data_IF_646796246054
#
_entry.id   IF_646796246054
#
_cell.length_a   1.000
_cell.length_b   1.000
_cell.length_c   1.000
_cell.angle_alpha   90.00
_cell.angle_beta   90.00
_cell.angle_gamma   90.00
#
_symmetry.space_group_name_H-M   'P 1'
#
loop_
_entity.id
_entity.type
_entity.pdbx_description
1 polymer ?
#
# COMPACT_ATOMS: atom_id res chain seq x y z
N UNK A 1 43.08 -23.71 2.23
CA UNK A 1 43.24 -21.96 3.12
C UNK A 1 41.83 -21.32 2.67
N UNK A 2 40.84 -21.19 3.90
CA UNK A 2 39.69 -20.51 3.99
C UNK A 2 40.32 -18.94 3.49
N UNK A 3 38.99 -19.07 2.33
CA UNK A 3 38.77 -17.19 1.85
C UNK A 3 37.73 -16.77 3.32
N UNK A 4 37.99 -15.80 4.23
CA UNK A 4 36.98 -15.28 4.94
C UNK A 4 35.65 -14.40 4.64
N UNK A 5 34.74 -14.58 4.55
CA UNK A 5 33.75 -13.80 4.31
C UNK A 5 34.01 -12.57 5.22
N UNK A 6 34.15 -11.69 4.58
CA UNK A 6 33.92 -10.38 5.92
C UNK A 6 32.38 -9.89 5.83
N UNK A 7 32.03 -10.24 6.40
CA UNK A 7 31.25 -9.69 7.56
C UNK A 7 30.26 -8.15 7.18
N UNK A 8 30.00 -7.69 6.11
CA UNK A 8 28.73 -6.61 6.50
C UNK A 8 27.66 -6.71 6.33
N UNK A 9 27.12 -7.04 7.97
CA UNK A 9 25.65 -6.77 7.65
C UNK A 9 24.70 -5.85 7.48
N UNK A 10 24.48 -5.65 5.62
CA UNK A 10 23.74 -5.32 4.98
C UNK A 10 22.16 -6.29 5.48
N UNK A 11 21.56 -6.27 6.72
CA UNK A 11 20.15 -6.48 6.67
C UNK A 11 19.34 -6.12 5.85
N UNK A 12 18.80 -7.10 4.92
CA UNK A 12 18.00 -6.22 3.99
C UNK A 12 16.64 -6.16 4.34
N UNK A 13 15.70 -4.81 3.99
CA UNK A 13 14.33 -5.37 4.75
C UNK A 13 13.43 -6.66 4.60
N UNK A 14 13.83 -7.45 3.69
CA UNK A 14 13.23 -8.79 3.71
C UNK A 14 13.93 -9.51 5.10
N UNK A 15 14.65 -8.99 5.85
CA UNK A 15 14.92 -9.74 7.53
C UNK A 15 14.23 -9.42 8.19
N UNK A 16 13.81 -7.90 8.05
CA UNK A 16 12.42 -7.06 8.83
C UNK A 16 10.93 -7.49 8.43
N UNK A 17 10.93 -8.48 7.85
CA UNK A 17 9.54 -8.83 7.10
C UNK A 17 8.79 -10.09 7.73
N UNK A 18 8.63 -9.39 9.31
CA UNK A 18 6.98 -10.22 9.60
C UNK A 18 5.96 -11.10 8.69
N UNK A 19 6.23 -12.00 7.84
CA UNK A 19 5.78 -12.23 6.76
C UNK A 19 3.92 -12.04 7.77
N UNK A 20 2.54 -12.18 7.13
CA UNK A 20 1.57 -11.89 7.59
C UNK A 20 1.09 -13.24 8.20
N UNK A 21 0.63 -13.17 9.30
CA UNK A 21 0.17 -14.37 9.64
C UNK A 21 -0.73 -14.78 8.97
N UNK A 22 -1.67 -16.42 9.07
CA UNK A 22 -2.64 -16.48 8.56
C UNK A 22 -4.22 -16.56 9.51
N UNK A 23 -3.67 -15.60 10.35
CA UNK A 23 -4.96 -14.96 11.46
C UNK A 23 -5.84 -13.98 11.07
N UNK A 24 -7.36 -14.84 11.45
CA UNK A 24 -8.62 -14.22 10.37
C UNK A 24 -8.44 -12.60 11.50
N UNK A 25 -7.94 -11.96 12.16
CA UNK A 25 -8.57 -10.62 12.71
C UNK A 25 -8.27 -9.57 12.08
N UNK A 26 -9.46 -9.30 12.33
CA UNK A 26 -9.56 -7.56 11.04
C UNK A 26 -9.87 -6.47 12.39
N UNK A 27 -9.40 -5.65 11.51
CA UNK A 27 -9.10 -4.03 12.38
C UNK A 27 -10.39 -3.28 11.39
N UNK A 28 -11.09 -2.79 12.76
CA UNK A 28 -11.93 -1.41 11.88
C UNK A 28 -11.09 -0.13 11.59
N UNK A 29 -11.62 0.78 11.03
CA UNK A 29 -11.09 2.01 10.63
C UNK A 29 -10.90 3.12 12.34
N UNK A 30 -11.60 2.45 13.28
CA UNK A 30 -11.07 3.42 14.54
C UNK A 30 -9.93 2.11 15.45
N UNK A 31 -10.04 0.76 14.84
CA UNK A 31 -9.14 0.25 15.55
C UNK A 31 -7.72 0.35 14.86
N UNK A 32 -7.53 0.44 13.61
CA UNK A 32 -6.43 0.84 12.94
C UNK A 32 -6.13 2.54 13.68
N UNK A 33 -6.67 3.62 13.52
CA UNK A 33 -6.18 4.69 14.20
C UNK A 33 -5.98 4.79 15.30
N UNK A 34 -6.37 3.62 16.62
CA UNK A 34 -5.47 4.03 17.99
C UNK A 34 -4.54 3.17 17.63
N UNK A 35 -4.47 2.17 17.06
CA UNK A 35 -3.13 1.65 16.65
C UNK A 35 -2.32 2.60 15.86
N UNK A 36 -2.22 3.40 15.30
CA UNK A 36 -1.37 4.17 14.04
C UNK A 36 -0.81 5.19 15.24
N UNK A 37 -1.87 5.96 16.06
CA UNK A 37 -1.88 7.04 17.03
C UNK A 37 -0.96 6.26 17.93
N UNK A 38 -0.62 4.97 18.66
CA UNK A 38 0.13 4.59 19.41
C UNK A 38 1.55 4.27 18.73
N UNK A 39 1.67 4.09 17.66
CA UNK A 39 2.94 4.16 16.82
C UNK A 39 3.27 5.60 16.84
N UNK A 40 2.67 6.87 16.38
CA UNK A 40 2.82 8.41 16.15
C UNK A 40 3.26 8.77 17.98
N UNK A 41 2.50 8.66 19.03
CA UNK A 41 2.93 8.79 20.35
C UNK A 41 4.46 8.15 20.47
N UNK A 42 4.60 6.90 20.23
CA UNK A 42 5.66 6.59 20.53
C UNK A 42 6.94 6.98 19.37
N UNK A 43 6.69 7.84 18.53
CA UNK A 43 7.66 8.09 17.92
C UNK A 43 7.98 9.53 17.96
N UNK A 44 6.97 10.21 18.25
CA UNK A 44 6.85 11.47 18.85
C UNK A 44 7.70 11.88 20.10
N UNK A 45 7.42 11.07 21.66
CA UNK A 45 8.22 10.79 22.62
C UNK A 45 9.49 10.97 22.07
N UNK A 46 10.35 10.44 21.83
CA UNK A 46 11.85 9.91 20.85
C UNK A 46 12.03 11.97 19.91
N UNK A 47 11.15 12.57 19.56
CA UNK A 47 11.24 13.39 19.20
C UNK A 47 11.66 13.26 17.80
N UNK A 48 10.89 12.17 17.17
CA UNK A 48 10.52 12.28 15.69
C UNK A 48 9.59 12.39 15.27
N UNK A 49 9.44 12.71 13.51
CA UNK A 49 8.10 12.52 12.74
C UNK A 49 8.96 11.90 11.74
N UNK A 50 8.13 11.00 11.38
CA UNK A 50 8.28 9.70 10.31
C UNK A 50 7.07 9.63 9.33
N UNK A 51 7.56 9.82 7.70
CA UNK A 51 6.63 9.64 6.82
C UNK A 51 6.74 8.04 6.33
N UNK A 52 5.11 7.27 6.08
CA UNK A 52 5.20 6.04 5.47
C UNK A 52 4.39 5.92 4.32
N UNK A 53 4.04 5.23 3.17
CA UNK A 53 3.11 5.12 2.46
C UNK A 53 2.62 3.72 2.72
N UNK A 54 1.23 3.81 2.80
CA UNK A 54 0.21 2.72 2.86
C UNK A 54 -0.06 2.42 1.51
N UNK A 55 -0.53 0.72 1.55
CA UNK A 55 -0.77 0.48 0.19
C UNK A 55 -1.96 -0.61 0.62
N UNK A 56 -2.94 -0.39 0.28
CA UNK A 56 -4.28 -1.57 -0.15
C UNK A 56 -5.28 -1.12 0.91
N UNK A 57 -5.31 -2.30 1.51
CA UNK A 57 -6.56 -2.46 2.89
C UNK A 57 -6.92 -1.23 3.76
N UNK A 58 -5.65 -0.60 4.16
CA UNK A 58 -5.67 0.34 5.22
C UNK A 58 -5.82 1.70 4.99
N UNK A 59 -5.37 1.95 3.67
CA UNK A 59 -6.09 2.95 2.64
C UNK A 59 -8.03 2.80 2.01
N UNK A 60 -7.97 1.61 1.67
CA UNK A 60 -9.39 1.57 2.16
C UNK A 60 -10.38 1.49 2.54
N UNK A 61 -9.69 0.98 4.39
CA UNK A 61 -10.54 1.51 5.06
C UNK A 61 -10.63 2.77 5.85
N UNK A 62 -9.24 3.61 5.59
CA UNK A 62 -8.66 5.01 6.80
C UNK A 62 -9.78 5.50 5.86
N UNK A 63 -9.31 5.53 4.68
CA UNK A 63 -9.26 6.80 3.34
C UNK A 63 -10.85 6.93 2.74
N UNK A 64 -10.56 5.77 1.83
CA UNK A 64 -11.49 5.54 1.17
C UNK A 64 -13.15 5.28 1.27
N UNK A 65 -12.69 4.42 2.47
CA UNK A 65 -14.02 4.15 3.05
C UNK A 65 -15.38 2.51 2.40
N UNK A 66 -14.01 2.63 1.72
CA UNK A 66 -14.48 1.36 0.94
C UNK A 66 -15.15 -0.30 1.24
N UNK A 67 -14.04 -0.50 2.43
CA UNK A 67 -13.97 -1.94 3.28
C UNK A 67 -14.44 -1.14 4.62
N UNK A 68 -14.86 -1.85 5.55
CA UNK A 68 -15.37 -2.03 6.92
C UNK A 68 -14.35 -2.58 7.70
N UNK A 69 -13.73 -3.09 6.95
CA UNK A 69 -12.33 -3.91 7.75
C UNK A 69 -11.13 -4.24 7.25
N UNK A 70 -10.04 -4.44 7.42
CA UNK A 70 -8.70 -4.92 6.82
C UNK A 70 -7.97 -5.94 8.35
N UNK A 71 -6.99 -6.57 7.54
CA UNK A 71 -5.89 -7.83 8.44
C UNK A 71 -4.68 -6.91 8.72
N UNK A 72 -4.29 -5.94 8.14
CA UNK A 72 -3.60 -5.10 8.65
C UNK A 72 -2.87 -4.13 7.44
N UNK A 73 -1.92 -3.22 7.85
CA UNK A 73 -0.95 -2.11 7.07
C UNK A 73 -0.15 -2.51 6.47
N UNK A 74 -0.14 -2.59 5.49
CA UNK A 74 0.62 -2.58 4.55
C UNK A 74 1.51 -1.18 3.87
N UNK A 75 2.63 -1.21 3.75
CA UNK A 75 3.08 0.31 3.97
C UNK A 75 4.85 -0.04 3.37
N UNK A 76 5.33 0.94 2.77
CA UNK A 76 6.68 1.20 2.27
C UNK A 76 7.26 2.65 2.80
N UNK A 77 8.70 2.45 2.75
CA UNK A 77 9.54 3.87 3.14
C UNK A 77 9.89 4.43 2.24
N UNK A 78 10.77 5.66 1.74
CA UNK A 78 11.56 6.15 0.37
C UNK A 78 13.16 5.09 0.36
N UNK A 79 13.40 3.89 0.87
CA UNK A 79 14.12 3.07 0.78
C UNK A 79 13.84 1.76 1.18
N UNK A 80 14.57 0.97 0.51
CA UNK A 80 14.79 -0.63 1.17
C UNK A 80 15.95 -1.43 1.75
N UNK A 81 16.26 0.05 2.38
CA UNK A 81 17.56 -0.79 3.12
C UNK A 81 17.18 0.00 4.11
N UNK A 82 17.29 -1.14 5.41
CA UNK A 82 17.31 -0.12 6.73
C UNK A 82 17.95 0.79 7.27
N UNK A 83 16.91 1.60 7.77
CA UNK A 83 17.66 2.73 9.14
C UNK A 83 17.13 2.82 10.18
N UNK A 84 17.23 4.25 10.28
CA UNK A 84 17.07 4.53 11.83
C UNK A 84 15.61 4.81 12.13
N UNK A 85 14.77 5.35 11.06
CA UNK A 85 13.34 5.69 10.80
C UNK A 85 12.71 4.36 10.82
N UNK A 86 13.34 3.01 9.82
CA UNK A 86 12.57 1.69 9.58
C UNK A 86 12.56 1.10 10.92
N UNK A 87 13.74 1.39 11.88
CA UNK A 87 13.85 0.62 12.77
C UNK A 87 13.08 1.22 14.07
N UNK A 88 12.75 2.90 14.03
CA UNK A 88 12.03 3.04 15.07
C UNK A 88 9.98 3.17 14.96
N UNK A 89 10.41 2.82 13.44
CA UNK A 89 8.46 2.63 13.25
C UNK A 89 8.23 1.20 14.10
N UNK A 90 9.55 0.37 13.48
CA UNK A 90 9.31 -1.28 13.60
C UNK A 90 9.21 -1.39 15.32
N UNK A 91 10.06 -0.55 16.19
CA UNK A 91 9.58 -0.49 17.50
C UNK A 91 8.21 0.10 18.26
N UNK A 92 8.33 1.19 17.54
CA UNK A 92 6.97 1.65 17.76
C UNK A 92 5.49 1.00 17.66
N UNK A 93 5.45 0.21 16.37
CA UNK A 93 4.85 -1.07 16.09
C UNK A 93 4.71 -1.75 17.11
N UNK A 94 5.45 -2.60 17.21
CA UNK A 94 5.93 -3.70 18.69
C UNK A 94 5.41 -3.28 19.90
N UNK A 95 5.47 -1.84 20.12
CA UNK A 95 4.86 -1.27 21.48
C UNK A 95 3.49 -1.08 21.18
N UNK A 96 2.85 -0.22 20.40
CA UNK A 96 1.24 -0.52 20.14
C UNK A 96 0.82 -2.06 19.81
N UNK A 97 1.34 -3.06 19.35
CA UNK A 97 1.09 -4.14 19.45
C UNK A 97 1.06 -4.87 20.79
N UNK A 98 1.87 -4.72 21.48
CA UNK A 98 1.95 -5.38 22.89
C UNK A 98 0.81 -4.45 24.02
N UNK A 99 0.42 -2.95 23.50
CA UNK A 99 -0.52 -2.36 24.18
C UNK A 99 -2.04 -2.66 24.08
N UNK A 100 -2.44 -3.26 22.75
CA UNK A 100 -3.58 -3.16 21.62
C UNK A 100 -3.88 -4.70 21.75
N UNK A 101 -2.90 -5.83 21.71
CA UNK A 101 -3.16 -7.02 21.60
C UNK A 101 -3.82 -7.13 20.17
N UNK A 102 -2.60 -6.94 18.91
CA UNK A 102 -2.46 -7.25 17.85
C UNK A 102 -1.52 -7.98 17.61
N UNK A 103 -2.16 -8.40 16.24
CA UNK A 103 -1.32 -9.27 15.60
C UNK A 103 0.37 -8.92 14.92
N UNK A 104 1.14 -9.78 15.21
CA UNK A 104 2.75 -9.01 15.08
C UNK A 104 3.04 -8.69 13.77
N UNK A 105 2.03 -9.03 12.65
CA UNK A 105 2.01 -8.13 11.58
C UNK A 105 1.18 -6.82 10.89
N UNK A 106 0.71 -6.84 11.96
CA UNK A 106 -0.74 -5.98 11.84
C UNK A 106 -0.05 -4.43 11.20
N UNK A 107 1.22 -3.48 11.41
CA UNK A 107 1.85 -3.17 10.43
C UNK A 107 2.87 -3.70 10.48
N UNK A 108 3.05 -3.78 8.92
CA UNK A 108 3.91 -4.59 7.90
C UNK A 108 4.41 -4.05 6.33
N UNK A 109 5.98 -4.09 6.32
CA UNK A 109 6.35 -3.63 4.80
C UNK A 109 6.63 -4.28 4.01
N UNK A 110 6.01 -5.50 4.27
CA UNK A 110 6.35 -6.64 2.79
C UNK A 110 5.98 -6.77 1.79
N UNK A 111 4.97 -5.31 1.69
CA UNK A 111 4.91 -5.03 0.17
C UNK A 111 5.98 -4.64 -0.65
N UNK A 112 6.84 -3.99 0.13
CA UNK A 112 8.23 -3.17 -0.50
C UNK A 112 9.07 -4.22 -1.17
N UNK A 113 8.65 -5.67 -0.97
CA UNK A 113 9.67 -6.83 -1.27
C UNK A 113 8.96 -6.77 -3.28
N UNK A 114 7.68 -6.97 -2.82
CA UNK A 114 7.28 -6.65 -4.87
C UNK A 114 7.18 -5.58 -5.73
N UNK A 115 7.98 -4.56 -4.67
CA UNK A 115 8.38 -2.73 -5.26
C UNK A 115 9.68 -3.33 -6.02
N UNK A 116 10.12 -2.88 -7.09
CA UNK A 116 11.58 -2.85 -8.02
C UNK A 116 12.40 -2.10 -6.83
N UNK A 117 14.20 -1.82 -6.60
CA UNK A 117 14.69 -0.66 -6.14
C UNK A 117 15.11 0.41 -5.88
N UNK A 118 14.90 0.64 -7.64
CA UNK A 118 14.51 1.81 -8.85
C UNK A 118 13.37 2.55 -8.44
N UNK A 119 12.19 1.81 -8.18
CA UNK A 119 10.66 1.98 -8.34
C UNK A 119 10.22 2.83 -6.66
N UNK A 120 10.99 2.51 -5.65
CA UNK A 120 10.27 2.68 -4.53
C UNK A 120 10.65 4.00 -4.23
N UNK A 121 11.83 4.88 -4.70
CA UNK A 121 12.08 6.50 -4.12
C UNK A 121 10.37 7.08 -5.17
N UNK A 122 10.57 6.81 -6.68
CA UNK A 122 10.21 7.25 -6.91
C UNK A 122 8.30 7.68 -6.36
N UNK A 123 7.79 6.24 -6.29
CA UNK A 123 6.54 5.87 -5.54
C UNK A 123 6.18 6.57 -4.45
N UNK A 124 7.10 6.70 -3.37
CA UNK A 124 7.28 7.40 -2.32
C UNK A 124 7.35 8.89 -2.63
N UNK A 125 8.01 9.23 -3.26
CA UNK A 125 8.30 10.93 -3.55
C UNK A 125 6.42 11.44 -4.27
N UNK A 126 6.15 10.15 -5.34
CA UNK A 126 5.03 10.70 -5.53
C UNK A 126 3.73 10.42 -5.17
N UNK A 127 3.71 9.71 -4.11
CA UNK A 127 2.62 9.75 -3.01
C UNK A 127 3.12 10.92 -2.23
N UNK A 128 3.55 11.76 -1.69
CA UNK A 128 3.93 12.71 -0.74
C UNK A 128 3.66 13.79 -2.17
N UNK A 129 3.67 13.87 -3.58
CA UNK A 129 2.95 14.84 -4.24
C UNK A 129 1.31 14.40 -4.35
N UNK A 130 0.96 13.59 -4.54
CA UNK A 130 -0.13 13.22 -4.14
C UNK A 130 -0.93 13.65 -3.35
N UNK A 131 -0.69 13.57 -1.94
CA UNK A 131 -1.07 14.70 -1.11
C UNK A 131 -1.84 13.69 -0.12
N UNK A 132 -2.34 12.19 -0.41
CA UNK A 132 -3.33 11.58 0.23
C UNK A 132 -3.24 11.31 1.39
N UNK A 133 -3.41 12.19 2.47
CA UNK A 133 -3.09 11.66 3.77
C UNK A 133 -4.20 10.52 4.12
N UNK A 134 -3.49 9.22 4.37
CA UNK A 134 -4.80 8.06 5.28
C UNK A 134 -4.85 8.42 6.72
N UNK A 135 -3.27 8.91 7.56
CA UNK A 135 -3.71 9.29 8.84
C UNK A 135 -2.20 10.31 9.27
N UNK A 136 -2.93 11.46 10.43
CA UNK A 136 -1.61 11.74 10.35
C UNK A 136 -2.11 11.97 12.01
N UNK A 137 -0.58 12.03 12.92
CA UNK A 137 -0.34 12.84 14.04
C UNK A 137 0.91 12.74 14.55
N UNK A 138 1.28 13.75 15.47
CA UNK A 138 2.78 14.06 16.57
C UNK A 138 3.22 12.97 15.85
N UNK A 139 4.38 12.61 15.10
CA UNK A 139 5.22 11.70 14.47
C UNK A 139 5.30 10.72 13.91
N UNK A 140 3.95 11.00 13.42
CA UNK A 140 3.62 9.88 12.29
C UNK A 140 2.80 10.43 11.22
N UNK A 141 3.21 10.92 9.80
CA UNK A 141 2.29 10.59 8.88
C UNK A 141 2.37 9.32 7.63
N UNK A 142 1.24 9.47 7.11
CA UNK A 142 0.94 7.90 6.47
C UNK A 142 -0.08 8.27 5.24
N UNK A 143 1.25 8.45 3.84
CA UNK A 143 0.63 8.89 2.41
C UNK A 143 -0.36 7.43 1.92
N UNK A 144 -1.32 7.40 1.50
CA UNK A 144 -1.67 6.58 0.73
C UNK A 144 -0.97 6.80 -1.27
N UNK A 145 -0.10 5.48 -1.10
CA UNK A 145 0.28 4.94 -1.99
C UNK A 145 -0.14 5.55 -3.79
N UNK A 146 0.26 5.69 -4.88
CA UNK A 146 0.09 6.39 -5.86
C UNK A 146 -1.39 5.75 -6.08
N UNK A 147 -2.28 6.79 -6.75
CA UNK A 147 -3.41 5.75 -7.44
C UNK A 147 -3.44 4.76 -8.52
N UNK A 148 -2.38 4.74 -9.35
CA UNK A 148 -2.10 4.30 -10.86
C UNK A 148 -1.08 2.86 -10.59
N UNK A 149 -0.34 3.01 -9.29
CA UNK A 149 0.70 2.15 -8.70
C UNK A 149 -0.78 0.98 -8.13
N UNK A 150 -1.57 1.54 -7.30
CA UNK A 150 -2.93 1.23 -6.45
C UNK A 150 -3.55 0.04 -7.56
N UNK A 151 -3.88 0.91 -8.04
CA UNK A 151 -4.78 0.35 -9.59
C UNK A 151 -4.11 -0.91 -10.16
N UNK A 152 -2.94 -0.66 -10.68
CA UNK A 152 -2.47 -1.60 -11.86
C UNK A 152 -1.66 -3.10 -10.58
N UNK A 153 -1.47 -2.46 -9.76
CA UNK A 153 -0.88 -3.64 -8.69
C UNK A 153 -2.75 -4.48 -8.27
N UNK A 154 -3.42 -3.77 -7.88
CA UNK A 154 -4.63 -4.39 -7.79
C UNK A 154 -5.44 -5.60 -8.90
N UNK A 155 -5.41 -4.91 -9.88
CA UNK A 155 -5.72 -5.66 -11.57
C UNK A 155 -4.73 -7.11 -11.49
N UNK A 156 -3.48 -6.55 -11.35
CA UNK A 156 -2.48 -7.89 -11.60
C UNK A 156 -3.24 -9.07 -10.33
N UNK A 157 -3.60 -8.50 -9.35
CA UNK A 157 -4.35 -9.43 -8.26
C UNK A 157 -5.99 -9.95 -8.89
N UNK A 158 -6.56 -9.43 -9.04
CA UNK A 158 -7.97 -9.49 -9.74
C UNK A 158 -7.84 -10.23 -11.17
N UNK A 159 -6.48 -10.97 -11.76
CA UNK A 159 -6.34 -11.40 -12.86
C UNK A 159 -5.98 -12.84 -12.33
N UNK A 160 -5.64 -13.11 -10.87
CA UNK A 160 -4.61 -14.22 -10.29
C UNK A 160 -6.22 -15.59 -9.78
N UNK A 161 -5.94 -16.71 -9.91
CA UNK A 161 -7.18 -17.62 -9.60
C UNK A 161 -7.44 -17.52 -7.80
N UNK A 162 -6.60 -16.62 -7.05
CA UNK A 162 -7.04 -16.82 -5.66
C UNK A 162 -7.42 -15.13 -5.26
N UNK A 163 -7.83 -14.71 -6.30
CA UNK A 163 -8.41 -13.27 -6.17
C UNK A 163 -9.30 -12.95 -5.09
N UNK A 164 -9.15 -11.96 -3.97
CA UNK A 164 -10.34 -11.87 -2.97
C UNK A 164 -11.54 -11.20 -3.91
N UNK A 165 -13.19 -11.21 -3.43
CA UNK A 165 -14.01 -10.53 -3.92
C UNK A 165 -14.45 -9.10 -3.93
N UNK A 166 -13.33 -8.47 -2.73
CA UNK A 166 -13.20 -7.11 -2.67
C UNK A 166 -12.35 -6.67 -3.78
N UNK A 167 -12.00 -7.20 -4.81
CA UNK A 167 -10.33 -6.84 -5.55
C UNK A 167 -10.98 -6.27 -6.45
N UNK A 168 -12.42 -6.59 -7.39
CA UNK A 168 -12.78 -5.86 -8.43
C UNK A 168 -12.99 -4.06 -7.60
N UNK A 169 -13.87 -4.38 -6.69
CA UNK A 169 -14.25 -2.92 -5.91
C UNK A 169 -13.27 -1.84 -5.44
N UNK A 170 -12.11 -2.83 -4.91
CA UNK A 170 -11.15 -1.96 -4.64
C UNK A 170 -10.55 -0.97 -6.19
N UNK A 171 -10.57 -1.57 -7.36
CA UNK A 171 -9.76 -1.59 -8.04
C UNK A 171 -10.69 -0.51 -8.80
N UNK A 172 -11.95 -0.48 -8.68
CA UNK A 172 -12.98 0.08 -9.01
C UNK A 172 -12.73 1.68 -7.80
N UNK A 173 -12.92 1.78 -6.98
CA UNK A 173 -12.40 3.12 -6.28
C UNK A 173 -11.09 3.53 -6.25
N UNK A 174 -9.98 2.92 -6.76
CA UNK A 174 -8.58 3.52 -6.98
C UNK A 174 -9.23 4.03 -8.46
N UNK A 175 -9.30 3.74 -9.61
CA UNK A 175 -9.51 4.24 -10.71
C UNK A 175 -10.97 5.73 -10.44
N UNK A 176 -11.61 5.51 -9.48
CA UNK A 176 -12.66 6.44 -9.15
C UNK A 176 -11.83 7.69 -9.00
N UNK A 177 -10.66 7.86 -8.40
CA UNK A 177 -9.63 8.24 -7.98
C UNK A 177 -8.93 9.34 -8.84
N UNK A 178 -8.47 8.48 -9.52
CA UNK A 178 -7.58 9.05 -10.64
C UNK A 178 -8.91 9.80 -11.64
N UNK A 179 -9.37 9.15 -11.83
CA UNK A 179 -10.59 10.29 -12.76
C UNK A 179 -11.05 11.25 -12.10
N UNK A 180 -11.42 11.41 -10.67
CA UNK A 180 -11.73 12.78 -10.02
C UNK A 180 -10.45 13.34 -9.93
N UNK A 181 -9.53 13.64 -10.09
CA UNK A 181 -8.26 14.02 -10.32
C UNK A 181 -7.71 14.69 -11.14
N UNK A 182 -8.38 14.05 -12.63
CA UNK A 182 -7.65 14.24 -14.04
C UNK A 182 -9.20 15.61 -14.80
N UNK A 183 -8.62 16.16 -15.55
CA UNK A 183 -9.00 17.05 -15.99
C UNK A 183 -10.06 16.60 -17.12
N UNK A 184 -9.69 15.30 -17.91
CA UNK A 184 -10.36 14.74 -18.82
C UNK A 184 -11.03 13.66 -18.18
N UNK A 185 -11.27 13.58 -17.49
CA UNK A 185 -12.18 11.99 -16.74
C UNK A 185 -11.64 11.01 -16.44
N UNK A 186 -11.74 9.95 -18.03
CA UNK A 186 -11.43 8.55 -18.17
C UNK A 186 -10.13 8.65 -18.37
N UNK A 187 -9.66 6.94 -17.87
CA UNK A 187 -7.92 7.09 -18.01
C UNK A 187 -8.34 5.77 -19.37
N UNK A 188 -6.66 6.19 -19.59
CA UNK A 188 -6.99 5.22 -20.79
C UNK A 188 -6.16 3.85 -20.41
N UNK A 189 -6.82 2.66 -21.47
CA UNK A 189 -6.81 1.36 -20.87
C UNK A 189 -4.91 1.19 -21.37
N UNK A 190 -4.64 2.23 -22.52
CA UNK A 190 -2.83 2.18 -22.54
C UNK A 190 -2.06 2.31 -21.65
N UNK A 191 -2.64 3.66 -20.93
CA UNK A 191 -1.94 4.15 -19.26
C UNK A 191 -2.07 3.19 -18.11
N UNK A 192 -3.19 2.26 -18.47
CA UNK A 192 -2.85 1.04 -17.73
C UNK A 192 -2.31 -0.17 -17.78
N UNK A 193 -1.76 -0.61 -19.07
CA UNK A 193 -0.81 -1.24 -19.52
C UNK A 193 0.49 -1.23 -19.05
N UNK A 194 0.73 0.59 -19.59
CA UNK A 194 2.16 1.29 -19.43
C UNK A 194 2.30 1.15 -18.01
N UNK A 195 1.63 1.41 -16.94
CA UNK A 195 1.46 1.43 -15.57
C UNK A 195 2.59 -0.04 -14.77
N UNK A 196 1.10 -0.93 -15.72
CA UNK A 196 1.40 -2.33 -15.49
C UNK A 196 3.34 -2.99 -15.83
N UNK A 197 3.21 -2.22 -16.95
CA UNK A 197 4.79 -2.95 -17.71
C UNK A 197 5.84 -1.91 -16.60
N UNK A 198 5.42 -0.57 -16.36
CA UNK A 198 6.72 0.34 -15.52
C UNK A 198 6.59 -0.35 -14.00
N UNK A 199 5.73 -1.11 -13.50
CA UNK A 199 5.77 -1.59 -12.49
C UNK A 199 6.03 -3.15 -11.91
N UNK A 200 6.15 -3.40 -13.46
CA UNK A 200 6.22 -5.33 -13.68
C UNK A 200 5.48 -6.14 -13.14
N UNK A 201 3.96 -5.27 -12.87
CA UNK A 201 3.22 -6.14 -12.81
C UNK A 201 2.42 -7.20 -13.99
N UNK A 202 2.18 -8.11 -14.10
CA UNK A 202 1.75 -9.11 -14.98
C UNK A 202 -0.12 -9.48 -14.96
N UNK A 203 -0.56 -8.70 -15.67
CA UNK A 203 -2.23 -8.87 -15.69
C UNK A 203 -2.25 -9.47 -17.37
N UNK A 204 -2.40 -11.00 -16.90
CA UNK A 204 -2.98 -12.24 -17.98
C UNK A 204 -4.19 -11.99 -18.31
N UNK A 205 -4.43 -11.86 -19.78
CA UNK A 205 -5.84 -11.18 -21.03
C UNK A 205 -5.94 -9.55 -20.57
N UNK A 206 -5.47 -8.91 -20.25
CA UNK A 206 -5.41 -7.99 -20.07
C UNK A 206 -6.80 -7.11 -20.89
N UNK A 207 -7.49 -6.68 -21.69
CA UNK A 207 -8.40 -6.87 -22.52
C UNK A 207 -9.56 -7.34 -22.03
N UNK A 208 -9.61 -8.39 -20.99
CA UNK A 208 -10.63 -8.88 -20.40
C UNK A 208 -10.62 -8.28 -18.81
N UNK A 209 -9.65 -8.25 -18.10
CA UNK A 209 -9.38 -7.26 -16.87
C UNK A 209 -9.95 -6.07 -17.08
N UNK A 210 -9.70 -5.17 -18.16
CA UNK A 210 -9.79 -3.97 -18.16
C UNK A 210 -11.77 -3.77 -18.45
N UNK A 211 -12.34 -4.76 -19.53
CA UNK A 211 -13.48 -4.80 -19.56
C UNK A 211 -14.71 -5.37 -18.77
N UNK A 212 -14.06 -6.04 -17.70
CA UNK A 212 -14.74 -6.29 -16.13
C UNK A 212 -14.60 -4.64 -15.75
N UNK A 213 -13.47 -4.47 -15.20
CA UNK A 213 -12.75 -3.04 -14.65
C UNK A 213 -14.30 -1.93 -15.26
N UNK A 214 -14.24 -2.01 -16.74
CA UNK A 214 -15.19 -1.04 -17.19
C UNK A 214 -16.43 -1.06 -17.41
N UNK A 215 -17.02 -2.45 -16.67
CA UNK A 215 -18.21 -3.05 -16.25
C UNK A 215 -18.75 -2.55 -15.09
N UNK A 216 -17.80 -2.85 -14.35
CA UNK A 216 -17.86 -2.86 -12.64
C UNK A 216 -17.91 -1.04 -12.18
N UNK A 217 -16.88 -0.45 -13.02
CA UNK A 217 -17.18 0.63 -12.69
C UNK A 217 -18.27 1.76 -13.09
N UNK A 218 -18.97 1.06 -14.44
CA UNK A 218 -20.34 1.84 -14.90
C UNK A 218 -21.02 1.33 -14.10
N UNK A 219 -21.34 0.33 -13.23
CA UNK A 219 -22.40 -0.22 -12.69
C UNK A 219 -22.09 0.50 -11.42
N UNK A 220 -20.77 1.27 -11.04
CA UNK A 220 -21.10 1.40 -9.34
C UNK A 220 -20.98 3.32 -9.36
N UNK A 221 -20.68 3.50 -10.69
CA UNK A 221 -20.64 5.18 -10.86
C UNK A 221 -21.32 6.20 -11.40
N UNK A 222 -21.89 5.00 -12.73
CA UNK A 222 -22.93 5.49 -13.35
C UNK A 222 -22.51 6.39 -14.89
N UNK A 223 -21.00 5.98 -15.15
CA UNK A 223 -20.13 7.14 -15.83
C UNK A 223 -19.24 6.22 -16.49
N UNK A 224 -18.38 6.81 -17.40
CA UNK A 224 -16.90 6.14 -17.86
C UNK A 224 -15.86 6.32 -17.17
N UNK A 225 -15.01 5.63 -16.32
CA UNK A 225 -13.81 5.89 -16.14
C UNK A 225 -12.73 5.44 -16.86
N UNK A 226 -12.66 4.32 -17.42
CA UNK A 226 -11.76 3.62 -18.82
C UNK A 226 -12.40 4.09 -20.46
N UNK A 227 -11.26 4.03 -21.28
CA UNK A 227 -11.47 4.57 -22.62
C UNK A 227 -10.83 3.81 -22.94
N UNK A 228 -10.55 3.40 -24.15
CA UNK A 228 -9.82 3.16 -25.29
C UNK A 228 -8.83 4.00 -25.75
N UNK A 229 -7.69 3.61 -26.45
CA UNK A 229 -6.51 4.58 -26.50
C UNK A 229 -5.63 4.39 -25.90
#
# INVERSE_FOLDING_TARGET
>A
MGNCLSASDQASLRDLVLRPGTTSDTLTADELRRALTSVASTLHAKGSHISIVAVGGAVNTLYLHSRETTSDVDFFFHTKTKNDDVTRVIAAADVARKHLNLDPSWLNNHTAVFIQEETIRQLYDEAVQQGEVVFTAAGLTVYAAPWRYALAAKLARVAMPHRRDYDMSDAVAYLDRLVSKRSGGAVRKSEIQQWAAEFKFAIPSPDVVMQNLTTAYREAKGREGLVDG
#
